data_IF_309228047762
#
_entry.id   IF_309228047762
#
_cell.length_a   1.000
_cell.length_b   1.000
_cell.length_c   1.000
_cell.angle_alpha   90.00
_cell.angle_beta   90.00
_cell.angle_gamma   90.00
#
_symmetry.space_group_name_H-M   'P 1'
#
loop_
_entity.id
_entity.type
_entity.pdbx_description
1 polymer ?
#
# COMPACT_ATOMS: atom_id res chain seq x y z
N UNK A 1 13.02 5.56 -25.61
CA UNK A 1 12.21 4.77 -25.20
C UNK A 1 13.08 3.93 -23.91
N UNK A 2 12.60 4.76 -22.36
CA UNK A 2 13.23 4.65 -21.42
C UNK A 2 12.71 3.14 -20.95
N UNK A 3 14.25 2.34 -20.67
CA UNK A 3 13.80 1.44 -20.01
C UNK A 3 13.84 1.65 -18.32
N UNK A 4 12.39 1.08 -17.56
CA UNK A 4 12.06 0.99 -16.04
C UNK A 4 12.48 -0.89 -16.07
N UNK A 5 13.57 -0.76 -15.20
CA UNK A 5 14.01 -2.05 -14.23
C UNK A 5 13.85 -1.41 -13.00
N UNK A 6 13.45 -2.50 -12.67
CA UNK A 6 12.54 -2.48 -10.73
C UNK A 6 13.33 -3.80 -9.91
N UNK A 7 14.39 -3.09 -9.28
CA UNK A 7 14.74 -4.60 -8.32
C UNK A 7 13.53 -4.28 -7.10
N UNK A 8 13.54 -5.80 -6.62
CA UNK A 8 12.32 -6.07 -5.28
C UNK A 8 13.43 -6.56 -4.55
N UNK A 9 13.49 -5.74 -3.78
CA UNK A 9 14.29 -6.02 -1.96
C UNK A 9 13.18 -6.46 -1.00
N UNK A 10 12.88 -7.71 -0.50
CA UNK A 10 11.89 -7.96 0.45
C UNK A 10 12.43 -8.32 1.81
N UNK A 11 12.30 -7.54 2.54
CA UNK A 11 12.62 -8.06 3.87
C UNK A 11 11.19 -8.09 4.38
N UNK A 12 11.47 -8.84 6.28
CA UNK A 12 10.14 -9.40 7.00
C UNK A 12 9.43 -8.14 7.23
N UNK A 13 8.22 -8.03 6.69
CA UNK A 13 7.39 -6.72 6.94
C UNK A 13 7.47 -5.40 6.23
N UNK A 14 8.33 -5.51 5.47
CA UNK A 14 8.23 -4.68 4.44
C UNK A 14 8.98 -4.74 3.24
N UNK A 15 8.13 -4.24 1.79
CA UNK A 15 8.65 -4.47 0.36
C UNK A 15 9.62 -3.11 -0.02
N UNK A 16 10.26 -3.10 -0.53
CA UNK A 16 11.14 -1.74 -1.15
C UNK A 16 11.19 -2.13 -2.57
N UNK A 17 10.35 -1.37 -3.58
CA UNK A 17 10.72 -1.11 -4.99
C UNK A 17 11.68 -0.48 -5.07
N UNK A 18 12.80 -0.50 -5.78
CA UNK A 18 13.67 0.36 -6.25
C UNK A 18 13.28 0.31 -7.53
N UNK A 19 12.59 1.04 -8.06
CA UNK A 19 11.91 1.27 -9.39
C UNK A 19 13.17 2.08 -9.88
N UNK A 20 14.25 2.26 -11.05
CA UNK A 20 14.97 2.93 -12.19
C UNK A 20 14.34 2.98 -13.61
N UNK A 21 14.23 4.57 -13.53
CA UNK A 21 14.12 5.23 -15.08
C UNK A 21 15.23 5.27 -16.07
N UNK A 22 15.48 4.90 -16.69
CA UNK A 22 16.61 5.31 -17.63
C UNK A 22 16.00 6.21 -18.84
N UNK A 23 15.87 7.30 -18.24
CA UNK A 23 15.69 8.71 -19.08
C UNK A 23 16.64 9.09 -19.63
N UNK A 24 16.45 9.69 -21.10
CA UNK A 24 18.35 10.29 -21.69
C UNK A 24 18.05 11.62 -21.81
N UNK A 25 16.56 12.46 -21.59
CA UNK A 25 16.46 13.58 -20.78
C UNK A 25 17.17 13.77 -19.21
N UNK A 26 17.29 14.60 -19.11
CA UNK A 26 17.86 15.04 -17.64
C UNK A 26 16.80 15.87 -17.26
N UNK A 27 15.62 15.90 -17.69
CA UNK A 27 14.53 16.56 -17.60
C UNK A 27 13.45 15.67 -16.51
N UNK A 28 13.46 14.38 -16.99
CA UNK A 28 12.68 12.80 -16.25
C UNK A 28 13.63 12.25 -15.40
N UNK A 29 14.05 12.31 -15.03
CA UNK A 29 15.01 11.51 -13.89
C UNK A 29 14.60 10.89 -13.55
N UNK A 30 14.31 9.94 -13.06
CA UNK A 30 13.45 8.92 -11.56
C UNK A 30 14.89 9.15 -11.04
N UNK A 31 14.67 10.14 -9.59
CA UNK A 31 16.11 9.16 -8.85
C UNK A 31 15.34 8.21 -7.79
N UNK A 32 15.96 7.26 -7.39
CA UNK A 32 16.52 5.83 -6.47
C UNK A 32 15.04 6.34 -5.61
N UNK A 33 14.48 5.87 -5.26
CA UNK A 33 13.36 6.34 -4.23
C UNK A 33 12.67 5.20 -3.84
N UNK A 34 13.34 4.78 -2.46
CA UNK A 34 12.61 3.58 -1.57
C UNK A 34 11.14 4.32 -1.48
N UNK A 35 9.98 3.40 -1.35
CA UNK A 35 8.57 3.14 -0.92
C UNK A 35 8.65 1.83 -0.31
N UNK A 36 8.05 2.22 0.99
CA UNK A 36 7.60 1.09 1.25
C UNK A 36 6.28 0.96 1.98
N UNK A 37 5.02 -0.23 1.70
CA UNK A 37 4.31 -0.02 2.23
C UNK A 37 3.58 -0.86 2.94
N UNK A 38 2.96 -0.19 3.94
CA UNK A 38 2.85 -0.57 5.30
C UNK A 38 0.57 -0.77 5.36
N UNK A 39 0.35 -1.53 6.71
CA UNK A 39 -1.28 -1.52 6.52
C UNK A 39 -1.34 -0.80 8.34
N UNK A 40 -2.49 0.17 7.66
CA UNK A 40 -3.01 0.68 9.44
C UNK A 40 -4.41 -0.06 9.87
N UNK A 41 -4.19 -0.02 10.58
CA UNK A 41 -5.65 -0.42 11.69
C UNK A 41 -6.28 0.86 12.08
N UNK A 42 -7.72 1.80 11.71
CA UNK A 42 -8.24 2.40 12.71
C UNK A 42 -9.31 1.63 13.51
N UNK A 43 -9.51 2.04 14.82
CA UNK A 43 -10.21 1.77 15.74
C UNK A 43 -11.72 2.65 15.96
N UNK A 44 -12.72 2.15 16.07
CA UNK A 44 -13.88 3.10 16.51
C UNK A 44 -13.90 2.53 17.73
N UNK A 45 -14.20 3.98 18.95
CA UNK A 45 -14.27 3.62 19.95
C UNK A 45 -15.78 4.22 20.36
N UNK A 46 -16.33 3.20 21.25
CA UNK A 46 -18.17 3.27 21.69
C UNK A 46 -18.18 4.82 22.67
N UNK A 47 -16.73 5.16 23.03
CA UNK A 47 -16.71 5.58 24.65
C UNK A 47 -16.23 7.26 24.18
N UNK A 48 -16.81 7.80 23.13
CA UNK A 48 -16.67 8.95 22.16
C UNK A 48 -17.33 10.24 22.85
N UNK A 49 -17.03 11.42 23.32
CA UNK A 49 -17.46 12.14 24.45
C UNK A 49 -19.02 12.82 24.02
N UNK A 50 -18.84 12.86 22.51
CA UNK A 50 -20.31 12.84 21.82
C UNK A 50 -21.34 11.52 22.11
N UNK A 51 -22.11 11.53 23.17
CA UNK A 51 -23.48 10.30 23.37
C UNK A 51 -23.97 9.73 21.97
N UNK A 52 -23.05 8.93 20.92
CA UNK A 52 -24.28 7.89 20.32
C UNK A 52 -23.47 8.42 18.60
N UNK A 53 -22.52 8.95 18.42
CA UNK A 53 -21.86 9.28 17.34
C UNK A 53 -20.73 7.73 17.01
N UNK A 54 -21.02 6.97 16.30
CA UNK A 54 -20.23 5.86 16.11
C UNK A 54 -19.84 6.15 14.72
N UNK A 55 -19.06 4.93 14.13
CA UNK A 55 -18.51 4.85 13.10
C UNK A 55 -19.49 3.84 12.26
N UNK A 56 -19.61 4.71 10.79
CA UNK A 56 -20.81 3.46 9.84
C UNK A 56 -21.00 3.47 8.40
N UNK A 57 -22.16 3.02 7.66
CA UNK A 57 -21.47 3.10 6.24
C UNK A 57 -21.33 5.05 5.87
N UNK A 58 -21.61 5.87 6.38
CA UNK A 58 -21.30 6.79 6.07
C UNK A 58 -20.21 8.03 6.69
N UNK A 59 -20.32 7.63 8.04
CA UNK A 59 -19.50 8.28 8.72
C UNK A 59 -18.07 7.38 9.24
N UNK A 60 -17.21 8.09 8.95
CA UNK A 60 -16.42 7.84 9.92
C UNK A 60 -15.25 8.61 10.61
N UNK A 61 -15.59 7.96 11.53
CA UNK A 61 -15.23 8.50 12.97
C UNK A 61 -14.06 7.37 14.12
N UNK A 62 -13.09 7.88 13.18
CA UNK A 62 -11.67 6.80 14.04
C UNK A 62 -11.44 7.02 15.54
N UNK A 63 -11.34 6.67 16.38
CA UNK A 63 -10.64 7.06 17.67
C UNK A 63 -9.48 6.85 17.57
N UNK A 64 -9.14 8.02 17.05
CA UNK A 64 -7.62 8.85 17.29
C UNK A 64 -6.76 8.79 16.10
N UNK A 65 -5.73 8.48 16.19
CA UNK A 65 -5.45 8.11 15.12
C UNK A 65 -4.68 6.53 14.39
N UNK A 66 -4.50 6.33 13.05
CA UNK A 66 -4.39 4.87 12.80
C UNK A 66 -2.98 4.65 13.54
N UNK A 67 -3.24 3.00 13.56
CA UNK A 67 -2.08 2.10 14.15
C UNK A 67 -1.51 1.37 13.29
N UNK A 68 -0.33 0.90 13.12
CA UNK A 68 0.17 -0.36 12.46
C UNK A 68 -0.34 -1.57 12.88
N UNK A 69 -0.86 -2.45 11.71
CA UNK A 69 -1.66 -3.82 11.60
C UNK A 69 -0.47 -4.71 12.36
N UNK A 70 -0.53 -5.32 13.66
CA UNK A 70 0.38 -6.37 14.16
C UNK A 70 0.29 -7.43 12.68
N UNK A 71 1.68 -7.27 12.10
CA UNK A 71 2.08 -8.39 11.75
C UNK A 71 3.08 -9.55 12.15
N UNK A 72 2.26 -10.72 12.50
CA UNK A 72 3.58 -11.59 13.14
C UNK A 72 4.41 -12.14 12.46
N UNK A 73 4.22 -12.53 11.13
CA UNK A 73 5.09 -13.15 10.32
C UNK A 73 4.48 -13.09 9.03
N UNK A 74 5.15 -13.42 7.86
CA UNK A 74 4.89 -12.93 6.49
C UNK A 74 5.89 -14.16 5.67
N UNK A 75 4.54 -15.20 5.02
CA UNK A 75 4.82 -15.89 4.22
C UNK A 75 5.07 -15.18 2.79
N UNK A 76 6.49 -15.86 1.60
CA UNK A 76 6.43 -15.10 0.44
C UNK A 76 6.73 -16.24 -0.26
N UNK A 77 6.12 -16.06 -1.34
CA UNK A 77 6.27 -17.09 -2.59
C UNK A 77 7.16 -15.86 -3.76
N UNK A 78 7.89 -15.92 -3.89
CA UNK A 78 8.78 -15.03 -5.57
C UNK A 78 8.46 -15.97 -6.48
N UNK A 79 7.88 -15.75 -7.78
CA UNK A 79 7.77 -16.21 -8.76
C UNK A 79 8.64 -15.28 -9.64
N UNK A 80 9.07 -15.75 -10.55
CA UNK A 80 10.43 -14.95 -11.06
C UNK A 80 10.61 -15.56 -12.97
N UNK A 81 9.72 -15.12 -14.10
CA UNK A 81 9.48 -15.30 -15.27
C UNK A 81 10.05 -14.36 -16.34
N UNK A 82 10.25 -14.75 -16.95
CA UNK A 82 11.12 -14.38 -18.07
C UNK A 82 9.88 -12.88 -18.70
N UNK A 83 8.67 -12.67 -18.51
CA UNK A 83 7.99 -11.95 -18.64
C UNK A 83 7.19 -11.13 -17.80
N UNK A 84 7.03 -11.51 -16.90
CA UNK A 84 6.52 -11.68 -15.63
C UNK A 84 7.16 -11.45 -14.40
N UNK A 85 7.32 -10.78 -13.53
CA UNK A 85 8.07 -11.09 -12.27
C UNK A 85 6.40 -11.27 -10.76
N UNK A 86 6.25 -11.92 -9.60
CA UNK A 86 5.59 -12.13 -9.08
C UNK A 86 5.89 -11.70 -7.63
N UNK A 87 5.33 -11.60 -6.59
CA UNK A 87 5.74 -11.64 -5.05
C UNK A 87 4.14 -11.87 -4.34
N UNK A 88 3.86 -12.75 -3.89
CA UNK A 88 2.68 -13.25 -2.99
C UNK A 88 3.46 -13.27 -1.59
N UNK A 89 2.94 -11.94 -0.63
CA UNK A 89 2.52 -11.99 0.95
C UNK A 89 1.57 -11.97 1.13
N UNK A 90 1.50 -13.09 1.78
CA UNK A 90 0.32 -13.67 3.31
C UNK A 90 1.06 -13.32 4.26
N UNK A 91 0.56 -12.38 5.07
CA UNK A 91 0.68 -11.75 6.42
C UNK A 91 -0.40 -12.28 7.18
N UNK A 92 -0.03 -12.93 8.20
CA UNK A 92 0.17 -13.55 9.23
C UNK A 92 -0.59 -12.40 10.43
N UNK A 93 -2.13 -11.98 10.59
CA UNK A 93 -2.25 -10.87 11.24
C UNK A 93 -3.90 -11.30 11.74
N UNK A 94 -4.73 -10.19 12.21
CA UNK A 94 -5.83 -10.63 12.77
C UNK A 94 -7.23 -10.85 11.78
N UNK A 95 -6.80 -10.57 10.25
CA UNK A 95 -7.37 -10.47 9.34
C UNK A 95 -6.81 -11.17 8.52
N UNK A 96 -6.89 -11.67 7.13
CA UNK A 96 -6.48 -12.89 6.68
C UNK A 96 -5.92 -11.75 4.98
N UNK A 97 -5.23 -11.86 5.08
CA UNK A 97 -4.41 -10.51 4.16
C UNK A 97 -3.18 -11.07 3.16
N UNK A 98 -3.76 -11.29 1.70
CA UNK A 98 -2.85 -11.53 0.73
C UNK A 98 -2.25 -10.51 -0.35
N UNK A 99 -1.31 -10.10 -0.26
CA UNK A 99 -0.90 -9.18 -0.89
C UNK A 99 -0.21 -9.67 -2.44
N UNK A 100 -0.27 -9.12 -3.90
CA UNK A 100 0.09 -9.73 -4.69
C UNK A 100 0.44 -8.62 -5.21
N UNK A 101 2.03 -9.02 -6.11
CA UNK A 101 2.91 -7.58 -6.60
C UNK A 101 3.20 -8.26 -7.55
N UNK A 102 2.94 -7.44 -8.47
CA UNK A 102 2.96 -7.82 -10.20
C UNK A 102 3.95 -6.35 -10.72
N UNK A 103 5.15 -7.59 -11.48
CA UNK A 103 6.11 -6.73 -12.48
C UNK A 103 5.74 -7.04 -13.72
N UNK A 104 5.55 -6.69 -14.53
CA UNK A 104 5.35 -7.34 -16.33
C UNK A 104 7.03 -6.15 -16.96
N UNK A 105 7.80 -7.13 -18.17
CA UNK A 105 8.68 -6.49 -18.49
C UNK A 105 8.61 -5.36 -19.31
N UNK A 106 7.19 -4.89 -19.88
CA UNK A 106 6.99 -3.80 -20.76
C UNK A 106 5.80 -3.18 -19.86
N UNK A 107 5.76 -3.04 -18.76
CA UNK A 107 5.09 -2.00 -17.54
C UNK A 107 5.92 -1.31 -17.08
N UNK A 108 5.52 0.33 -17.06
CA UNK A 108 6.18 1.17 -16.43
C UNK A 108 6.04 1.50 -15.12
N UNK A 109 4.60 0.51 -14.25
CA UNK A 109 3.83 0.76 -13.13
C UNK A 109 4.28 -1.03 -12.15
N UNK A 110 4.17 -0.82 -11.15
CA UNK A 110 3.41 -2.08 -10.25
C UNK A 110 2.27 -1.79 -9.75
N UNK A 111 1.89 -3.36 -10.53
CA UNK A 111 0.82 -3.20 -9.83
C UNK A 111 0.37 -3.88 -8.60
N UNK A 112 -0.23 -3.86 -7.38
CA UNK A 112 -0.45 -4.04 -6.70
C UNK A 112 -2.14 -4.94 -5.66
N UNK A 113 -2.10 -5.77 -5.79
CA UNK A 113 -3.44 -6.85 -5.76
C UNK A 113 -3.66 -6.99 -4.03
N UNK A 114 -4.93 -6.54 -3.23
CA UNK A 114 -4.84 -6.70 -1.98
C UNK A 114 -6.24 -7.70 -1.72
N UNK A 115 -6.02 -8.82 -1.05
CA UNK A 115 -7.48 -9.87 -0.88
C UNK A 115 -7.48 -9.67 0.34
N UNK A 116 -8.60 -9.26 0.91
CA UNK A 116 -8.50 -8.75 2.28
C UNK A 116 -10.24 -9.52 3.12
N UNK A 117 -9.92 -10.06 4.10
CA UNK A 117 -10.97 -10.56 4.52
C UNK A 117 -11.35 -10.05 5.71
N UNK A 118 -12.46 -9.48 5.67
CA UNK A 118 -12.41 -8.81 7.40
C UNK A 118 -13.67 -9.68 8.37
N UNK A 119 -14.28 -10.50 7.67
CA UNK A 119 -15.77 -10.94 8.10
C UNK A 119 -15.76 -11.28 9.41
N UNK A 120 -14.22 -11.44 9.56
CA UNK A 120 -14.16 -12.14 11.50
C UNK A 120 -14.07 -11.16 12.60
N UNK A 121 -13.94 -9.82 11.86
CA UNK A 121 -13.66 -8.51 12.65
C UNK A 121 -15.06 -7.45 13.02
N UNK A 122 -15.20 -6.90 13.34
CA UNK A 122 -16.06 -5.54 14.11
C UNK A 122 -15.32 -4.64 14.36
N UNK A 123 -15.89 -3.74 14.01
CA UNK A 123 -15.25 -2.23 14.11
C UNK A 123 -14.15 -1.84 13.99
N UNK A 124 -13.74 -2.61 12.38
CA UNK A 124 -12.30 -2.53 11.79
C UNK A 124 -12.36 -2.11 11.05
N UNK A 125 -11.33 -0.67 10.49
CA UNK A 125 -10.97 -0.40 9.31
C UNK A 125 -9.46 -0.39 9.13
N UNK A 126 -9.39 -1.00 7.55
CA UNK A 126 -8.28 -1.07 6.98
C UNK A 126 -7.60 0.08 6.58
N UNK A 127 -6.59 0.84 6.24
CA UNK A 127 -6.10 1.51 5.59
C UNK A 127 -4.71 0.65 5.25
N UNK A 128 -3.84 1.05 3.84
CA UNK A 128 -3.07 0.55 3.07
C UNK A 128 -1.86 2.52 2.90
N UNK A 129 -1.16 2.08 3.43
CA UNK A 129 -0.21 3.47 3.54
C UNK A 129 1.27 2.93 2.79
N UNK A 130 1.34 4.02 1.79
CA UNK A 130 2.71 4.08 1.03
C UNK A 130 3.71 5.18 1.75
N UNK A 131 4.93 4.78 2.22
CA UNK A 131 5.84 6.25 2.82
C UNK A 131 6.86 5.74 2.28
N UNK A 132 7.04 7.30 1.74
CA UNK A 132 8.55 7.63 0.89
C UNK A 132 9.20 8.59 1.27
N UNK A 133 9.79 8.97 -0.01
CA UNK A 133 11.10 10.16 0.93
C UNK A 133 10.92 11.23 -0.06
N UNK A 134 9.70 11.35 -0.56
CA UNK A 134 9.04 12.59 -1.19
C UNK A 134 8.60 13.19 -0.13
N UNK A 135 9.16 15.22 -0.04
CA UNK A 135 8.69 16.06 0.56
C UNK A 135 7.85 16.78 0.23
N UNK A 136 6.65 17.03 0.75
CA UNK A 136 5.90 18.37 0.22
C UNK A 136 4.37 17.73 1.25
N UNK A 137 3.38 18.79 1.59
CA UNK A 137 2.74 18.37 2.62
C UNK A 137 1.36 18.60 1.69
N UNK A 138 1.25 18.65 0.09
CA UNK A 138 0.54 18.47 -0.29
C UNK A 138 -0.01 17.33 -1.54
N UNK A 139 -1.10 16.58 -1.29
CA UNK A 139 -1.63 15.92 -2.57
C UNK A 139 -2.45 16.08 -2.61
N UNK A 140 -2.95 15.02 -3.71
CA UNK A 140 -3.63 14.91 -4.97
C UNK A 140 -4.65 14.07 -5.15
N UNK A 141 -6.56 14.28 -5.01
CA UNK A 141 -7.15 13.28 -5.48
C UNK A 141 -7.69 13.64 -6.70
N UNK A 142 -8.54 12.76 -7.19
CA UNK A 142 -9.53 12.72 -8.60
C UNK A 142 -10.86 13.10 -8.40
N UNK A 143 -11.52 14.11 -9.21
CA UNK A 143 -12.67 13.87 -8.84
C UNK A 143 -14.00 13.54 -9.92
N UNK A 144 -14.12 12.19 -9.15
CA UNK A 144 -14.41 11.39 -10.42
C UNK A 144 -13.92 10.98 -11.74
N UNK A 145 -12.32 10.74 -11.47
CA UNK A 145 -11.21 10.69 -12.74
C UNK A 145 -11.55 12.01 -13.80
N UNK A 146 -11.86 12.78 -13.22
CA UNK A 146 -11.79 14.10 -14.27
C UNK A 146 -10.89 14.79 -14.36
N UNK A 147 -10.93 15.62 -12.91
CA UNK A 147 -9.60 16.94 -12.40
C UNK A 147 -9.31 15.98 -10.82
N UNK A 148 -7.94 16.83 -10.94
CA UNK A 148 -7.35 16.36 -9.48
C UNK A 148 -7.50 18.03 -8.87
N UNK A 149 -7.95 17.53 -7.41
CA UNK A 149 -8.06 18.35 -6.86
C UNK A 149 -6.87 18.69 -5.55
#
# INVERSE_FOLDING_TARGET
MAKVSANFNVNLGSFEVEAQSQSTDEKYSCKKSASESSYLRFNSDWTSPEPNSVSGSYLFLPDGPATELNISSTKLLIVKGLLKQQIFAKHSTIIPLLQTITLKKDDNFVEIQNLVDIRSTADFELGMRLKTNVKGDNFFTDLNAYQFA
#
